data_IF_658485567673
#
_entry.id   IF_658485567673
#
_cell.length_a   1.000
_cell.length_b   1.000
_cell.length_c   1.000
_cell.angle_alpha   90.00
_cell.angle_beta   90.00
_cell.angle_gamma   90.00
#
_symmetry.space_group_name_H-M   'P 1'
#
loop_
_entity.id
_entity.type
_entity.pdbx_description
1 polymer ?
#
# COMPACT_ATOMS: atom_id res chain seq x y z
N UNK A 1 -4.41 -2.69 11.71
CA UNK A 1 -2.96 -2.07 10.88
C UNK A 1 -3.64 -0.34 9.76
N UNK A 2 -3.71 -0.99 8.49
CA UNK A 2 -3.89 0.06 7.50
C UNK A 2 -4.69 1.23 7.49
N UNK A 3 -6.06 0.74 8.25
CA UNK A 3 -7.07 1.41 8.65
C UNK A 3 -6.73 2.76 9.38
N UNK A 4 -5.76 2.29 10.09
CA UNK A 4 -5.22 3.33 11.61
C UNK A 4 -4.59 3.92 10.90
N UNK A 5 -3.36 3.22 10.75
CA UNK A 5 -2.36 4.20 9.18
C UNK A 5 -2.65 5.12 8.62
N UNK A 6 -4.06 4.76 7.80
CA UNK A 6 -4.62 5.87 6.91
C UNK A 6 -5.16 7.14 7.58
N UNK A 7 -5.87 6.77 9.01
CA UNK A 7 -6.78 7.63 9.50
C UNK A 7 -5.42 8.75 10.09
N UNK A 8 -4.43 7.96 10.99
CA UNK A 8 -3.32 9.10 11.00
C UNK A 8 -2.64 9.96 10.28
N UNK A 9 -2.65 9.42 9.02
CA UNK A 9 -2.28 9.97 7.75
C UNK A 9 -2.87 11.16 7.55
N UNK A 10 -4.12 11.05 7.32
CA UNK A 10 -5.95 11.57 7.34
C UNK A 10 -5.22 12.76 8.43
N UNK A 11 -5.70 12.68 9.39
CA UNK A 11 -5.25 13.85 10.99
C UNK A 11 -4.29 14.67 10.99
N UNK A 12 -2.97 13.70 9.69
CA UNK A 12 -1.86 14.54 9.57
C UNK A 12 -1.74 15.59 8.88
N UNK A 13 -3.33 15.23 7.90
CA UNK A 13 -2.97 16.39 7.00
C UNK A 13 -1.82 16.03 5.76
N UNK A 14 -2.17 15.21 5.56
CA UNK A 14 -1.27 13.84 4.06
C UNK A 14 -2.97 13.76 3.57
N UNK A 15 -2.61 14.28 1.77
CA UNK A 15 -3.55 13.95 0.43
C UNK A 15 -3.55 12.96 -0.17
N UNK A 16 -2.41 12.64 -0.26
CA UNK A 16 -1.70 11.08 -0.99
C UNK A 16 -0.94 10.03 -0.74
N UNK A 17 -1.14 9.07 -0.37
CA UNK A 17 -0.57 7.78 0.17
C UNK A 17 0.06 7.35 -1.38
N UNK A 18 1.56 7.06 -1.10
CA UNK A 18 2.22 6.51 -1.99
C UNK A 18 2.63 4.88 -1.59
N UNK A 19 2.49 3.99 -2.77
CA UNK A 19 2.87 2.84 -1.88
C UNK A 19 3.91 1.78 -3.33
N UNK A 20 4.72 0.83 -3.03
CA UNK A 20 5.12 0.19 -3.86
C UNK A 20 4.39 -1.14 -3.93
N UNK A 21 4.34 -1.58 -5.40
CA UNK A 21 3.90 -2.76 -5.38
C UNK A 21 5.09 -4.04 -5.76
N UNK A 22 4.49 -4.96 -4.52
CA UNK A 22 6.03 -6.01 -4.63
C UNK A 22 5.04 -7.27 -5.95
N UNK A 23 5.72 -7.32 -6.64
CA UNK A 23 4.78 -8.33 -7.93
C UNK A 23 5.55 -9.83 -7.45
N UNK A 24 6.58 -9.73 -7.13
CA UNK A 24 7.03 -11.51 -6.52
C UNK A 24 5.99 -12.10 -6.03
N UNK A 25 5.31 -11.09 -4.79
CA UNK A 25 3.76 -11.85 -4.61
C UNK A 25 2.86 -12.01 -5.22
N UNK A 26 2.69 -10.69 -6.02
CA UNK A 26 1.19 -11.27 -6.65
C UNK A 26 1.54 -12.45 -8.25
N UNK A 27 2.94 -12.55 -8.47
CA UNK A 27 3.59 -13.52 -9.29
C UNK A 27 4.58 -14.16 -9.13
N UNK A 28 4.56 -15.57 -8.91
CA UNK A 28 5.49 -15.90 -7.54
C UNK A 28 6.14 -17.15 -8.52
N UNK A 29 5.58 -17.52 -9.86
CA UNK A 29 5.64 -18.07 -11.13
C UNK A 29 5.32 -17.65 -12.24
N UNK A 30 5.80 -17.33 -13.52
CA UNK A 30 5.22 -16.66 -14.70
C UNK A 30 3.60 -17.15 -14.83
N UNK A 31 3.49 -16.51 -15.85
CA UNK A 31 2.23 -16.71 -16.19
C UNK A 31 2.08 -17.76 -17.42
N UNK A 32 1.36 -17.92 -17.62
CA UNK A 32 1.07 -19.86 -18.64
C UNK A 32 1.14 -18.49 -20.21
#
# INVERSE_FOLDING_TARGET
MWADLIQKAKDGGVDVIQTYVFWNGHEPSPGN
#
